data_IF_200795432682
#
_entry.id   IF_200795432682
#
_cell.length_a   1.000
_cell.length_b   1.000
_cell.length_c   1.000
_cell.angle_alpha   90.00
_cell.angle_beta   90.00
_cell.angle_gamma   90.00
#
_symmetry.space_group_name_H-M   'P 1'
#
loop_
_entity.id
_entity.type
_entity.pdbx_description
1 polymer ?
#
# COMPACT_ATOMS: atom_id res chain seq x y z
N UNK A 1 2.87 -19.34 4.41
CA UNK A 1 2.94 -18.65 2.74
C UNK A 1 1.01 -17.88 2.38
N UNK A 2 -0.15 -18.63 2.96
CA UNK A 2 -1.18 -18.33 1.96
C UNK A 2 -1.47 -16.86 2.81
N UNK A 3 -1.25 -16.45 3.95
CA UNK A 3 -2.00 -15.77 5.08
C UNK A 3 -1.45 -14.50 5.06
N UNK A 4 0.06 -14.44 4.10
CA UNK A 4 0.39 -12.92 4.27
C UNK A 4 -0.58 -11.92 3.30
N UNK A 5 -0.68 -10.45 3.57
CA UNK A 5 -1.68 -9.75 2.59
C UNK A 5 -0.93 -9.05 1.72
N UNK A 6 -1.61 -9.26 0.34
CA UNK A 6 -0.32 -7.93 -1.00
C UNK A 6 0.31 -7.34 -0.57
N UNK A 7 -0.67 -6.13 0.47
CA UNK A 7 0.06 -4.78 0.37
C UNK A 7 1.22 -5.02 1.52
N UNK A 8 1.64 -6.06 1.96
CA UNK A 8 2.29 -6.98 3.05
C UNK A 8 3.93 -7.53 1.97
N UNK A 9 3.71 -7.50 0.58
CA UNK A 9 4.46 -8.29 0.09
C UNK A 9 5.39 -8.12 -0.97
N UNK A 10 6.79 -7.74 -1.17
CA UNK A 10 7.08 -7.41 -1.78
C UNK A 10 6.58 -7.57 -3.67
N UNK A 11 6.34 -6.59 -4.37
CA UNK A 11 5.85 -6.64 -5.72
C UNK A 11 7.05 -6.35 -6.45
N UNK A 12 7.12 -7.10 -7.55
CA UNK A 12 7.54 -7.35 -8.39
C UNK A 12 7.16 -7.40 -9.80
N UNK A 13 7.39 -6.27 -10.67
CA UNK A 13 7.01 -6.24 -11.84
C UNK A 13 8.19 -7.25 -12.91
N UNK A 14 7.21 -8.17 -13.87
CA UNK A 14 7.89 -8.63 -14.89
C UNK A 14 7.64 -8.04 -16.13
N UNK A 15 8.65 -7.52 -16.98
CA UNK A 15 8.48 -6.80 -18.25
C UNK A 15 9.74 -7.44 -19.48
N UNK A 16 9.00 -6.62 -20.68
CA UNK A 16 9.58 -7.07 -21.41
C UNK A 16 9.10 -7.61 -23.18
N UNK A 17 9.74 -7.45 -24.05
CA UNK A 17 8.63 -7.90 -25.21
C UNK A 17 7.87 -9.07 -25.50
N UNK A 18 7.13 -9.27 -26.03
CA UNK A 18 6.52 -10.70 -26.67
C UNK A 18 7.39 -11.52 -26.74
N UNK A 19 7.16 -12.84 -26.44
CA UNK A 19 7.97 -13.61 -26.20
C UNK A 19 10.28 -13.97 -25.89
N UNK A 20 9.98 -12.74 -25.18
CA UNK A 20 11.48 -12.73 -24.23
C UNK A 20 11.61 -13.52 -23.31
N UNK A 21 10.87 -14.60 -23.37
CA UNK A 21 10.94 -15.79 -22.30
C UNK A 21 10.33 -14.78 -20.63
N UNK A 22 9.65 -14.07 -20.38
CA UNK A 22 9.16 -13.93 -19.23
C UNK A 22 8.55 -15.02 -18.46
N UNK A 23 7.58 -15.28 -19.05
CA UNK A 23 6.70 -16.57 -18.01
C UNK A 23 7.92 -17.97 -17.79
N UNK A 24 8.94 -18.10 -18.88
CA UNK A 24 9.84 -19.41 -18.39
C UNK A 24 10.69 -18.69 -17.54
N UNK A 25 11.28 -17.25 -17.21
CA UNK A 25 12.01 -16.41 -16.13
C UNK A 25 11.07 -16.85 -14.73
N UNK A 26 9.53 -16.45 -14.83
CA UNK A 26 8.62 -16.45 -13.91
C UNK A 26 9.07 -18.39 -13.57
N UNK A 27 8.54 -18.90 -13.78
CA UNK A 27 8.53 -20.39 -13.87
C UNK A 27 9.90 -20.90 -13.28
N UNK A 28 11.29 -20.24 -13.80
CA UNK A 28 12.47 -21.16 -13.60
C UNK A 28 12.40 -20.15 -11.48
N UNK A 29 11.84 -19.25 -11.60
CA UNK A 29 12.08 -18.35 -9.67
C UNK A 29 11.31 -18.94 -9.50
N UNK A 30 10.06 -19.30 -9.67
CA UNK A 30 8.85 -19.87 -8.62
C UNK A 30 8.71 -21.37 -8.69
N UNK A 31 9.53 -22.00 -9.86
CA UNK A 31 9.09 -23.87 -9.41
C UNK A 31 7.74 -23.94 -9.96
N UNK A 32 7.52 -25.46 -10.18
CA UNK A 32 6.69 -26.30 -10.47
C UNK A 32 5.34 -26.56 -9.02
N UNK A 33 5.70 -25.96 -8.14
CA UNK A 33 5.34 -26.33 -6.89
C UNK A 33 4.32 -25.27 -6.21
N UNK A 34 4.44 -24.13 -6.78
CA UNK A 34 3.85 -22.96 -5.91
C UNK A 34 2.37 -22.78 -7.03
N UNK A 35 1.42 -22.72 -6.27
CA UNK A 35 -0.31 -23.00 -6.47
C UNK A 35 -0.24 -21.25 -7.44
N UNK A 36 -1.00 -21.26 -8.47
CA UNK A 36 -1.61 -20.43 -8.61
C UNK A 36 -2.47 -19.80 -7.54
N UNK A 37 -2.19 -18.25 -7.47
CA UNK A 37 -3.14 -17.47 -6.83
C UNK A 37 -4.11 -17.00 -7.51
N UNK A 38 -5.07 -17.68 -7.28
CA UNK A 38 -6.60 -17.50 -7.97
C UNK A 38 -6.58 -16.37 -8.62
N UNK A 39 -6.98 -16.27 -10.18
CA UNK A 39 -8.06 -15.66 -11.03
C UNK A 39 -9.36 -15.34 -10.31
N UNK A 40 -9.13 -14.06 -9.76
CA UNK A 40 -10.35 -14.13 -9.30
C UNK A 40 -11.33 -13.37 -10.50
N UNK A 41 -11.95 -14.48 -11.31
CA UNK A 41 -13.17 -14.08 -12.03
C UNK A 41 -13.73 -12.90 -11.62
N UNK A 42 -13.40 -11.92 -12.57
CA UNK A 42 -14.06 -10.55 -12.40
C UNK A 42 -13.40 -8.93 -11.98
N UNK A 43 -12.23 -9.18 -12.35
CA UNK A 43 -11.53 -7.94 -12.53
C UNK A 43 -10.58 -8.15 -14.10
N UNK A 44 -10.67 -7.59 -14.91
CA UNK A 44 -10.29 -6.97 -16.19
C UNK A 44 -9.32 -6.99 -16.30
N UNK A 45 -8.22 -7.90 -15.79
CA UNK A 45 -6.72 -7.66 -15.28
C UNK A 45 -5.70 -8.72 -15.90
N UNK A 46 -5.28 -8.43 -17.37
CA UNK A 46 -4.31 -9.68 -17.47
C UNK A 46 -3.13 -9.97 -16.90
N UNK A 47 -3.16 -9.23 -15.46
CA UNK A 47 -1.95 -9.24 -14.78
C UNK A 47 -2.00 -10.66 -13.95
N UNK A 48 -1.06 -11.92 -14.39
CA UNK A 48 -0.65 -13.07 -13.18
C UNK A 48 -0.05 -12.62 -12.19
N UNK A 49 -0.79 -12.74 -11.24
CA UNK A 49 0.10 -13.04 -9.71
C UNK A 49 0.30 -13.96 -9.09
N UNK A 50 1.70 -13.99 -9.18
CA UNK A 50 1.75 -15.22 -8.29
C UNK A 50 2.80 -15.19 -6.90
N UNK A 51 2.80 -15.84 -6.15
CA UNK A 51 3.53 -15.25 -4.57
C UNK A 51 4.17 -16.44 -4.25
N UNK A 52 4.99 -15.91 -3.75
CA UNK A 52 6.81 -16.67 -3.22
C UNK A 52 7.52 -15.94 -2.36
N UNK A 53 7.88 -17.70 -1.23
CA UNK A 53 8.52 -16.89 -0.04
C UNK A 53 10.05 -16.93 -0.72
N UNK A 54 10.97 -15.38 -0.51
CA UNK A 54 12.40 -15.54 -1.06
C UNK A 54 12.85 -15.35 -0.06
N UNK A 55 14.11 -16.30 0.40
CA UNK A 55 14.97 -15.82 1.42
C UNK A 55 15.95 -15.07 0.76
N UNK A 56 16.45 -14.15 2.08
CA UNK A 56 16.09 -13.45 3.15
C UNK A 56 14.80 -12.97 3.43
N UNK A 57 14.75 -12.35 2.17
CA UNK A 57 13.39 -11.23 1.67
C UNK A 57 12.23 -11.16 2.44
N UNK A 58 11.33 -12.62 2.41
CA UNK A 58 10.44 -12.71 2.96
C UNK A 58 9.28 -13.11 1.92
N UNK A 59 8.08 -12.74 1.68
CA UNK A 59 6.92 -12.81 1.11
C UNK A 59 7.23 -11.84 0.11
N UNK A 60 6.91 -12.45 -1.64
CA UNK A 60 7.25 -11.80 -2.55
C UNK A 60 5.79 -12.08 -3.26
N UNK A 61 5.71 -10.94 -4.26
CA UNK A 61 4.18 -11.26 -5.31
C UNK A 61 4.84 -10.84 -6.40
N UNK A 62 4.77 -11.65 -7.49
CA UNK A 62 5.35 -11.60 -9.17
C UNK A 62 4.06 -11.05 -9.41
N UNK A 63 4.64 -9.84 -10.38
CA UNK A 63 2.88 -9.47 -11.34
C UNK A 63 3.89 -9.10 -12.90
N UNK A 64 3.39 -10.54 -13.72
CA UNK A 64 3.43 -11.36 -15.08
C UNK A 64 2.78 -10.12 -15.51
N UNK A 65 3.30 -9.28 -16.72
CA UNK A 65 2.63 -7.89 -17.72
C UNK A 65 2.88 -8.90 -18.99
N UNK A 66 1.80 -8.40 -19.77
CA UNK A 66 1.38 -8.36 -21.22
C UNK A 66 2.88 -8.08 -21.73
N UNK A 67 3.70 -8.34 -22.82
CA UNK A 67 4.96 -7.95 -23.54
C UNK A 67 4.69 -7.12 -24.39
N UNK A 68 5.50 -6.01 -24.40
CA UNK A 68 5.48 -5.39 -25.68
C UNK A 68 5.86 -5.48 -26.79
N UNK A 69 5.33 -4.91 -27.66
CA UNK A 69 6.22 -4.57 -28.83
C UNK A 69 4.84 -5.17 -30.49
N UNK A 70 3.41 -5.42 -29.64
CA UNK A 70 2.53 -5.21 -31.02
C UNK A 70 2.42 -4.30 -31.93
N UNK A 71 2.53 -4.46 -32.98
CA UNK A 71 1.74 -2.90 -33.90
C UNK A 71 0.30 -2.93 -33.69
N UNK A 72 -0.70 -3.31 -32.85
CA UNK A 72 -2.09 -3.75 -33.13
C UNK A 72 -2.34 -2.33 -32.28
N UNK A 73 -4.00 -2.32 -32.28
CA UNK A 73 -4.63 -1.30 -31.49
C UNK A 73 -4.82 -1.18 -30.26
N UNK A 74 -4.61 -2.97 -29.65
CA UNK A 74 -4.26 -3.49 -28.27
C UNK A 74 -3.07 -2.76 -27.49
N UNK A 75 -2.08 -2.23 -28.39
CA UNK A 75 -0.71 -1.78 -27.60
C UNK A 75 -1.17 -0.43 -27.08
N UNK A 76 -1.97 0.27 -27.13
CA UNK A 76 -2.33 1.33 -25.72
C UNK A 76 -2.88 0.69 -24.58
N UNK A 77 -3.89 -0.78 -24.81
CA UNK A 77 -4.77 -0.52 -23.87
C UNK A 77 -3.66 -1.46 -22.73
N UNK A 78 -2.19 -2.09 -23.45
CA UNK A 78 -1.32 -3.09 -22.87
C UNK A 78 -0.48 -2.12 -22.24
N UNK A 79 0.25 -1.20 -22.45
CA UNK A 79 0.89 0.10 -22.13
C UNK A 79 -0.26 0.85 -20.92
N UNK A 80 -1.21 1.21 -20.80
CA UNK A 80 -2.00 1.23 -19.94
C UNK A 80 -1.76 0.10 -18.57
N UNK A 81 -2.13 -0.56 -18.83
CA UNK A 81 -2.44 -1.82 -17.87
C UNK A 81 -0.92 -2.28 -17.08
N UNK A 82 0.27 -1.79 -18.48
CA UNK A 82 1.57 -2.22 -17.64
C UNK A 82 2.07 -1.03 -16.84
N UNK A 83 1.35 0.59 -17.06
CA UNK A 83 1.81 1.46 -16.46
C UNK A 83 0.66 1.71 -14.42
N UNK A 84 -0.18 1.05 -14.54
CA UNK A 84 -0.86 0.26 -14.06
C UNK A 84 -0.07 -0.60 -12.61
N UNK A 85 0.52 -1.62 -13.08
CA UNK A 85 1.42 -2.69 -12.76
C UNK A 85 2.59 -1.59 -11.92
N UNK A 86 2.99 -1.02 -12.59
CA UNK A 86 4.18 -0.28 -12.21
C UNK A 86 3.98 0.92 -10.93
N UNK A 87 2.59 0.97 -11.36
CA UNK A 87 2.58 2.32 -10.13
C UNK A 87 2.38 1.50 -8.21
N UNK A 88 2.21 -0.03 -8.64
CA UNK A 88 2.62 -0.98 -7.81
C UNK A 88 3.45 -1.54 -7.25
N UNK A 89 4.35 -1.86 -8.35
CA UNK A 89 5.54 -2.11 -8.39
C UNK A 89 6.61 -1.70 -7.44
N UNK A 90 7.19 -2.40 -6.28
CA UNK A 90 8.56 -2.01 -5.45
C UNK A 90 10.04 -2.14 -6.37
N UNK A 91 9.84 -3.16 -7.22
CA UNK A 91 10.71 -3.12 -7.94
C UNK A 91 10.59 -4.05 -9.33
N UNK A 92 10.98 -3.55 -10.62
CA UNK A 92 11.23 -3.72 -12.16
C UNK A 92 12.12 -4.77 -12.07
N UNK A 93 11.62 -5.71 -13.19
CA UNK A 93 12.48 -6.73 -13.89
C UNK A 93 12.25 -6.96 -15.40
N UNK A 94 13.19 -6.23 -15.86
CA UNK A 94 13.63 -6.44 -17.61
C UNK A 94 14.06 -7.63 -18.23
N UNK A 95 13.32 -8.72 -18.56
CA UNK A 95 14.02 -9.69 -19.19
C UNK A 95 13.76 -9.51 -21.00
N UNK A 96 14.70 -10.00 -21.23
CA UNK A 96 15.26 -9.45 -22.85
C UNK A 96 16.18 -10.39 -22.93
N UNK A 97 16.30 -11.09 -24.62
CA UNK A 97 17.53 -11.46 -25.32
C UNK A 97 18.52 -11.08 -25.87
N UNK A 98 18.19 -9.50 -26.27
CA UNK A 98 19.08 -8.71 -26.89
C UNK A 98 18.96 -7.27 -26.49
N UNK A 99 19.75 -6.40 -26.17
CA UNK A 99 19.04 -4.69 -26.04
C UNK A 99 19.37 -4.23 -27.06
N UNK A 100 17.69 -3.80 -27.34
CA UNK A 100 17.46 -3.23 -28.14
C UNK A 100 16.27 -1.99 -27.72
N UNK A 101 15.88 -1.00 -29.00
CA UNK A 101 15.08 0.04 -28.57
C UNK A 101 14.19 0.08 -27.52
N UNK A 102 13.22 -0.85 -27.48
CA UNK A 102 11.87 -1.00 -26.90
C UNK A 102 12.24 -1.15 -25.77
N UNK A 103 13.35 -2.27 -25.12
CA UNK A 103 13.91 -2.24 -23.77
C UNK A 103 14.32 -0.87 -23.12
N UNK A 104 15.01 -0.07 -24.24
CA UNK A 104 14.95 1.01 -23.51
C UNK A 104 13.86 2.33 -23.31
N UNK A 105 13.38 1.69 -24.05
CA UNK A 105 11.69 2.66 -23.86
C UNK A 105 11.14 2.55 -22.47
N UNK A 106 11.44 1.10 -22.44
CA UNK A 106 10.87 -0.19 -21.19
C UNK A 106 11.40 0.91 -19.47
N UNK A 107 12.93 0.61 -20.15
CA UNK A 107 14.02 1.19 -19.06
C UNK A 107 13.69 2.67 -18.45
N UNK A 108 13.65 3.73 -19.38
CA UNK A 108 12.82 5.01 -19.45
C UNK A 108 11.24 5.35 -18.79
N UNK A 109 10.80 4.28 -18.75
CA UNK A 109 9.39 4.26 -18.26
C UNK A 109 9.80 3.72 -16.65
N UNK A 110 10.58 2.78 -16.07
CA UNK A 110 10.71 2.18 -15.09
C UNK A 110 11.41 3.20 -14.65
N UNK A 111 12.66 4.16 -15.35
CA UNK A 111 13.65 5.16 -14.41
C UNK A 111 12.27 6.79 -14.30
N UNK A 112 11.47 6.67 -14.92
CA UNK A 112 10.29 8.12 -15.02
C UNK A 112 9.40 7.74 -13.40
N UNK A 113 9.82 6.31 -13.29
CA UNK A 113 8.77 6.10 -11.57
C UNK A 113 9.34 5.63 -10.97
N UNK A 114 10.97 6.62 -10.91
CA UNK A 114 12.36 5.71 -10.21
C UNK A 114 11.28 4.22 -9.12
N UNK A 115 11.52 3.42 -10.34
CA UNK A 115 11.74 2.25 -9.80
C UNK A 115 13.20 1.40 -9.97
N UNK A 116 13.33 0.81 -8.75
CA UNK A 116 14.60 -0.30 -9.34
C UNK A 116 14.46 -1.12 -10.18
N UNK A 117 15.89 -1.20 -11.58
CA UNK A 117 15.35 -2.52 -12.25
C UNK A 117 16.55 -2.88 -12.27
N UNK A 118 16.47 -4.24 -12.23
CA UNK A 118 16.73 -5.57 -12.54
C UNK A 118 16.68 -6.24 -14.16
N UNK A 119 17.89 -6.23 -14.59
CA UNK A 119 17.79 -6.75 -16.50
C UNK A 119 17.89 -8.16 -16.07
N UNK A 120 17.46 -9.11 -16.34
CA UNK A 120 17.47 -10.44 -16.87
C UNK A 120 17.80 -11.03 -18.16
N UNK A 121 19.12 -10.76 -19.38
CA UNK A 121 19.28 -11.33 -20.06
C UNK A 121 19.02 -12.97 -20.49
N UNK A 122 18.25 -12.86 -20.97
CA UNK A 122 17.56 -14.64 -21.39
C UNK A 122 17.75 -14.88 -22.91
N UNK A 123 19.28 -15.75 -22.02
CA UNK A 123 20.17 -16.71 -23.83
C UNK A 123 19.32 -17.95 -24.04
N UNK A 124 19.28 -17.88 -25.45
CA UNK A 124 18.44 -19.13 -26.05
C UNK A 124 19.58 -20.26 -26.01
N UNK A 125 20.60 -20.22 -25.93
CA UNK A 125 21.75 -21.21 -25.68
C UNK A 125 21.97 -21.53 -24.26
N UNK A 126 22.54 -22.90 -23.70
CA UNK A 126 23.28 -22.83 -22.38
C UNK A 126 23.99 -22.85 -21.96
N UNK A 127 24.30 -21.54 -21.31
CA UNK A 127 25.00 -20.94 -20.15
C UNK A 127 25.17 -20.82 -18.90
N UNK A 128 26.01 -20.29 -18.83
CA UNK A 128 26.28 -20.44 -17.18
C UNK A 128 25.56 -19.11 -16.50
N UNK A 129 24.85 -19.36 -15.35
CA UNK A 129 24.63 -18.14 -14.60
C UNK A 129 25.62 -16.58 -14.14
N UNK A 130 25.74 -15.75 -14.93
CA UNK A 130 26.47 -14.71 -14.46
C UNK A 130 25.65 -13.29 -14.26
N UNK A 131 25.99 -13.27 -12.66
CA UNK A 131 25.74 -12.00 -12.32
C UNK A 131 26.71 -10.57 -12.64
N UNK A 132 26.05 -9.54 -12.97
CA UNK A 132 26.97 -8.12 -13.31
C UNK A 132 26.38 -7.13 -12.28
N UNK A 133 26.44 -5.83 -12.30
CA UNK A 133 26.26 -4.95 -11.47
C UNK A 133 24.67 -4.73 -10.93
N UNK A 134 23.54 -4.73 -12.02
CA UNK A 134 22.35 -4.71 -12.08
C UNK A 134 21.90 -5.48 -13.46
N UNK A 135 22.52 -6.57 -13.79
CA UNK A 135 21.98 -7.49 -14.59
C UNK A 135 22.54 -9.34 -14.50
N UNK A 136 21.73 -10.03 -14.62
CA UNK A 136 21.74 -11.46 -14.74
C UNK A 136 21.75 -11.78 -16.13
N UNK A 137 22.81 -12.82 -16.84
CA UNK A 137 22.33 -13.65 -17.64
C UNK A 137 22.27 -15.08 -17.08
N UNK A 138 21.55 -15.50 -18.21
CA UNK A 138 20.63 -17.00 -17.12
C UNK A 138 20.12 -17.60 -18.76
N UNK A 139 20.15 -18.76 -18.85
CA UNK A 139 18.74 -19.51 -19.91
C UNK A 139 18.05 -19.74 -18.85
N UNK A 140 16.55 -19.34 -18.97
CA UNK A 140 15.42 -19.78 -18.40
C UNK A 140 14.90 -21.06 -18.63
N UNK A 141 15.26 -21.59 -19.37
CA UNK A 141 14.77 -23.08 -19.75
C UNK A 141 15.69 -24.10 -19.20
N UNK A 142 17.14 -23.91 -18.59
CA UNK A 142 18.04 -24.76 -18.02
C UNK A 142 17.43 -24.95 -16.57
N UNK A 143 16.14 -25.70 -16.32
CA UNK A 143 16.16 -25.78 -14.92
C UNK A 143 16.84 -26.62 -13.92
N UNK A 144 17.82 -27.30 -14.64
CA UNK A 144 19.10 -27.95 -14.22
C UNK A 144 19.83 -26.38 -13.38
N UNK A 145 19.49 -25.62 -13.62
CA UNK A 145 20.32 -24.25 -12.54
C UNK A 145 19.58 -23.34 -12.15
N UNK A 146 18.55 -23.95 -12.25
CA UNK A 146 17.40 -23.16 -11.23
C UNK A 146 17.94 -22.63 -9.72
N UNK A 147 18.58 -23.51 -9.23
CA UNK A 147 18.96 -23.33 -7.52
C UNK A 147 19.95 -22.06 -7.65
N UNK A 148 20.93 -22.40 -8.64
CA UNK A 148 22.28 -21.30 -9.10
C UNK A 148 21.22 -19.55 -9.72
N UNK A 149 20.43 -19.90 -10.34
CA UNK A 149 19.52 -18.43 -10.92
C UNK A 149 18.79 -17.91 -9.65
N UNK A 150 18.49 -18.74 -8.94
CA UNK A 150 17.42 -18.33 -7.91
C UNK A 150 18.13 -17.11 -6.97
N UNK A 151 19.39 -17.95 -7.03
CA UNK A 151 20.54 -17.28 -5.72
C UNK A 151 21.26 -16.47 -6.34
N UNK A 152 21.57 -16.55 -7.18
CA UNK A 152 22.05 -14.71 -7.98
C UNK A 152 20.58 -13.97 -8.11
N UNK A 153 19.59 -13.85 -8.27
CA UNK A 153 18.45 -12.90 -8.50
C UNK A 153 18.47 -12.65 -6.85
N UNK A 154 18.33 -13.30 -6.01
CA UNK A 154 18.34 -12.98 -4.90
C UNK A 154 19.62 -11.79 -4.35
N UNK A 155 20.48 -12.18 -4.64
CA UNK A 155 21.56 -11.92 -4.61
C UNK A 155 21.13 -10.06 -5.23
N UNK A 156 20.99 -10.19 -6.32
CA UNK A 156 20.62 -8.31 -6.81
C UNK A 156 19.70 -7.93 -6.30
N UNK A 157 18.51 -8.97 -6.36
CA UNK A 157 17.19 -8.40 -5.54
C UNK A 157 17.53 -7.64 -4.26
N UNK A 158 18.34 -7.98 -3.55
CA UNK A 158 18.78 -7.44 -2.38
C UNK A 158 19.83 -6.10 -2.21
N UNK A 159 20.50 -6.20 -3.26
CA UNK A 159 21.14 -4.64 -3.54
C UNK A 159 20.00 -3.38 -4.28
N UNK A 160 19.28 -4.17 -4.96
CA UNK A 160 18.10 -2.90 -5.19
C UNK A 160 16.43 -2.61 -4.80
N UNK A 161 16.56 -3.84 -3.72
CA UNK A 161 15.28 -3.76 -2.86
C UNK A 161 15.08 -2.54 -2.01
N UNK A 162 13.81 -1.64 -2.35
CA UNK A 162 13.88 -0.35 -1.31
C UNK A 162 14.23 -0.98 -0.25
N UNK A 163 14.87 0.30 0.71
CA UNK A 163 15.61 0.02 2.47
C UNK A 163 14.04 -0.02 3.48
N UNK A 164 13.46 0.26 3.02
CA UNK A 164 11.97 0.21 4.04
C UNK A 164 11.13 -0.65 3.41
N UNK A 165 11.64 -1.99 2.77
CA UNK A 165 11.41 -3.18 2.39
C UNK A 165 12.45 -4.27 3.80
N UNK A 166 13.69 -3.80 3.31
CA UNK A 166 14.64 -4.10 4.48
C UNK A 166 14.56 -3.97 5.80
N UNK A 167 14.27 -2.94 6.04
CA UNK A 167 13.92 -2.57 7.40
C UNK A 167 12.89 -1.67 7.39
N UNK A 168 11.60 -2.62 7.56
CA UNK A 168 10.18 -2.05 8.16
C UNK A 168 10.46 -1.08 8.87
N UNK A 169 10.18 0.30 8.21
CA UNK A 169 9.93 1.23 9.59
C UNK A 169 8.55 1.19 10.57
N UNK A 170 9.04 2.14 11.69
CA UNK A 170 8.39 1.54 13.29
C UNK A 170 6.70 1.84 12.55
N UNK A 171 5.86 1.48 12.64
CA UNK A 171 4.42 2.15 12.71
C UNK A 171 4.16 2.81 13.92
N UNK A 172 4.28 2.26 15.20
CA UNK A 172 4.29 3.42 16.43
C UNK A 172 4.98 3.13 17.63
N UNK A 173 6.22 1.87 17.13
CA UNK A 173 7.44 1.40 18.10
C UNK A 173 8.07 2.08 18.37
N UNK A 174 7.97 3.14 17.87
CA UNK A 174 8.90 4.73 18.04
C UNK A 174 8.51 5.51 19.02
N UNK A 175 7.19 5.69 19.17
CA UNK A 175 5.98 6.32 19.98
C UNK A 175 6.10 6.67 21.32
N UNK A 176 6.46 4.94 21.77
CA UNK A 176 6.06 5.13 22.77
C UNK A 176 7.68 4.10 23.39
N UNK A 177 8.24 4.07 25.01
CA UNK A 177 9.78 3.46 25.22
C UNK A 177 9.23 2.04 25.35
N UNK A 178 10.68 1.49 25.27
CA UNK A 178 10.44 -0.18 25.44
C UNK A 178 9.78 -0.42 27.00
N UNK A 179 9.10 -1.45 26.69
CA UNK A 179 8.23 -1.58 27.99
C UNK A 179 7.53 -0.71 29.06
N UNK A 180 7.10 0.36 27.87
CA UNK A 180 5.57 1.35 27.85
C UNK A 180 4.20 0.60 27.44
N UNK A 181 3.38 1.32 28.13
CA UNK A 181 2.46 0.20 28.12
C UNK A 181 1.19 1.34 26.95
N UNK A 182 1.28 0.72 25.35
CA UNK A 182 0.30 1.23 24.63
C UNK A 182 -1.19 0.74 24.60
N UNK A 183 -2.10 1.51 24.72
CA UNK A 183 -3.29 0.89 24.94
C UNK A 183 -4.35 1.46 23.65
N UNK A 184 -5.14 0.17 23.27
CA UNK A 184 -5.81 0.38 21.62
C UNK A 184 -7.05 0.28 22.06
N UNK A 185 -7.78 1.07 21.73
CA UNK A 185 -9.55 1.23 21.62
C UNK A 185 -9.97 0.17 19.78
N UNK A 186 -10.46 -0.49 20.07
CA UNK A 186 -10.99 -1.27 19.17
C UNK A 186 -12.21 -1.70 18.98
N UNK A 187 -13.31 -0.52 18.46
CA UNK A 187 -14.62 -1.16 18.39
C UNK A 187 -14.91 -2.67 17.57
N UNK A 188 -16.27 -2.97 18.21
CA UNK A 188 -16.56 -4.17 16.84
C UNK A 188 -17.23 -3.42 15.78
N UNK A 189 -16.53 -4.06 14.26
CA UNK A 189 -16.31 -3.59 13.15
C UNK A 189 -17.18 -4.90 12.41
N UNK A 190 -18.58 -4.30 12.34
CA UNK A 190 -19.41 -5.54 11.66
C UNK A 190 -19.23 -5.68 10.27
N UNK A 191 -18.46 -5.13 9.53
CA UNK A 191 -17.52 -5.07 8.11
C UNK A 191 -16.48 -5.73 8.42
N UNK A 192 -16.24 -6.35 9.62
CA UNK A 192 -14.74 -7.02 9.82
C UNK A 192 -15.42 -8.50 10.09
N UNK A 193 -15.21 -9.59 8.83
CA UNK A 193 -15.01 -10.80 8.97
C UNK A 193 -14.89 -11.30 10.37
N UNK A 194 -16.22 -11.93 10.90
CA UNK A 194 -16.57 -12.27 12.14
C UNK A 194 -15.22 -12.87 12.73
N UNK A 195 -15.14 -13.05 13.62
CA UNK A 195 -13.91 -13.37 14.67
C UNK A 195 -12.17 -13.02 14.14
N UNK A 196 -12.06 -11.55 13.16
CA UNK A 196 -11.02 -11.19 13.16
C UNK A 196 -10.85 -9.67 13.17
N UNK A 197 -9.49 -9.13 13.83
CA UNK A 197 -9.07 -7.56 13.55
C UNK A 197 -8.83 -7.88 12.13
N UNK A 198 -9.00 -5.99 11.67
CA UNK A 198 -8.63 -5.49 10.70
C UNK A 198 -6.96 -5.52 10.65
N UNK A 199 -6.30 -5.38 9.50
CA UNK A 199 -5.50 -5.17 9.02
C UNK A 199 -4.55 -4.53 9.93
N UNK A 200 -4.64 -3.04 10.13
CA UNK A 200 -4.09 -1.70 10.89
C UNK A 200 -4.03 -2.46 12.24
N UNK A 201 -4.83 -3.05 12.85
CA UNK A 201 -5.00 -3.80 14.25
C UNK A 201 -3.86 -4.54 14.52
N UNK A 202 -4.58 -5.08 13.60
CA UNK A 202 -2.71 -6.71 13.76
C UNK A 202 -1.42 -6.32 13.41
N UNK A 203 -1.03 -4.91 12.55
CA UNK A 203 0.57 -4.59 12.37
C UNK A 203 0.69 -4.05 13.52
N UNK A 204 -0.15 -2.97 14.47
CA UNK A 204 0.01 -2.31 15.34
C UNK A 204 0.23 -3.26 16.43
N UNK A 205 -0.30 -4.14 16.96
CA UNK A 205 -0.24 -5.39 17.87
C UNK A 205 1.25 -5.42 17.22
N UNK A 206 1.32 -6.22 16.21
CA UNK A 206 2.58 -6.78 15.49
C UNK A 206 4.01 -5.73 16.10
N UNK A 207 4.17 -4.97 15.70
CA UNK A 207 4.85 -3.61 15.84
C UNK A 207 5.31 -3.21 17.43
N UNK A 208 4.52 -3.15 18.47
CA UNK A 208 4.50 -3.11 19.65
C UNK A 208 5.30 -4.17 20.24
N UNK A 209 5.05 -5.68 19.76
CA UNK A 209 5.67 -6.70 20.45
C UNK A 209 7.16 -6.69 19.53
N UNK A 210 7.17 -6.59 18.35
CA UNK A 210 9.07 -6.41 17.76
C UNK A 210 9.21 -5.38 18.12
N UNK A 211 8.67 -4.17 19.01
CA UNK A 211 9.24 -3.12 19.78
C UNK A 211 9.37 -2.93 21.26
N UNK A 212 8.93 -4.12 21.57
CA UNK A 212 9.16 -4.78 22.96
C UNK A 212 8.14 -3.63 24.15
N UNK A 213 7.22 -3.65 23.33
CA UNK A 213 6.02 -2.99 24.69
C UNK A 213 4.84 -3.33 25.05
N UNK A 214 4.03 -2.93 26.36
CA UNK A 214 3.01 -3.56 26.70
C UNK A 214 1.66 -3.43 25.99
N UNK A 215 0.94 -4.41 25.94
CA UNK A 215 -0.32 -4.26 25.13
C UNK A 215 -1.14 -4.30 25.68
N UNK A 216 -2.36 -3.03 25.66
CA UNK A 216 -3.79 -3.48 26.09
C UNK A 216 -5.05 -2.94 24.82
N UNK A 217 -5.67 -4.04 24.80
CA UNK A 217 -6.38 -3.68 23.74
C UNK A 217 -8.00 -3.95 24.51
N UNK A 218 -8.89 -2.79 24.51
CA UNK A 218 -10.32 -2.54 24.96
C UNK A 218 -11.40 -2.35 23.75
N UNK A 219 -12.35 -2.54 23.95
CA UNK A 219 -13.79 -1.81 23.20
C UNK A 219 -13.55 -0.17 23.80
N UNK A 220 -13.89 0.42 22.60
CA UNK A 220 -14.80 1.78 23.79
C UNK A 220 -15.46 1.92 24.76
N UNK A 221 -16.22 1.04 25.06
CA UNK A 221 -16.83 0.74 25.92
C UNK A 221 -16.56 0.75 27.54
N UNK A 222 -15.06 0.11 27.03
CA UNK A 222 -14.31 -0.70 28.76
C UNK A 222 -13.15 -0.06 28.88
N UNK A 223 -12.89 1.52 27.85
CA UNK A 223 -11.81 2.27 27.60
C UNK A 223 -11.45 3.26 29.05
N UNK A 224 -13.02 3.92 29.47
CA UNK A 224 -12.68 4.20 30.42
C UNK A 224 -12.55 3.84 31.87
N UNK A 225 -12.98 2.06 32.08
CA UNK A 225 -12.94 1.42 33.08
C UNK A 225 -11.11 0.99 33.27
N UNK A 226 -10.89 0.57 31.77
CA UNK A 226 -9.50 0.29 31.59
C UNK A 226 -8.04 1.18 32.20
N UNK A 227 -8.72 2.91 32.14
CA UNK A 227 -7.63 4.06 32.23
C UNK A 227 -7.59 4.09 33.80
N UNK A 228 -8.99 3.75 34.53
CA UNK A 228 -8.90 3.63 35.85
C UNK A 228 -8.17 2.53 36.65
N UNK A 229 -8.38 1.07 35.77
CA UNK A 229 -7.56 0.28 36.33
C UNK A 229 -6.25 -0.24 36.28
N UNK A 230 -5.73 1.14 35.75
CA UNK A 230 -4.04 1.20 35.47
C UNK A 230 -3.44 2.16 36.49
N UNK A 231 -2.64 1.48 37.23
CA UNK A 231 -1.53 2.11 38.21
C UNK A 231 -0.80 3.06 37.54
N UNK A 232 -0.69 3.43 36.70
CA UNK A 232 0.31 4.56 35.81
C UNK A 232 -0.71 4.51 34.25
N UNK A 233 -0.62 5.61 34.12
CA UNK A 233 -1.02 6.01 32.62
C UNK A 233 0.21 5.60 31.72
N UNK A 234 -1.16 5.36 30.24
CA UNK A 234 -0.65 4.66 28.93
C UNK A 234 0.54 5.49 28.46
N UNK A 235 1.42 4.87 27.66
CA UNK A 235 2.41 5.88 27.47
C UNK A 235 1.61 6.56 25.71
N UNK A 236 1.12 5.62 25.30
CA UNK A 236 0.15 5.85 24.06
C UNK A 236 -1.14 5.55 23.84
N UNK A 237 -2.17 6.24 23.80
CA UNK A 237 -3.31 5.88 23.13
C UNK A 237 -3.90 5.74 21.82
N UNK A 238 -4.39 4.49 21.12
CA UNK A 238 -4.81 4.14 19.60
C UNK A 238 -6.17 3.87 19.31
N UNK A 239 -6.56 4.64 18.58
CA UNK A 239 -8.21 4.11 18.44
C UNK A 239 -8.33 3.98 16.44
N UNK A 240 -9.28 2.73 16.83
CA UNK A 240 -10.58 3.17 15.22
C UNK A 240 -10.87 5.08 14.83
N UNK A 241 -10.81 5.32 13.89
CA UNK A 241 -11.20 6.87 13.39
C UNK A 241 -12.47 6.78 13.39
N UNK A 242 -12.89 6.08 14.16
CA UNK A 242 -14.41 6.31 14.22
C UNK A 242 -15.07 6.59 15.67
N UNK A 243 -14.59 6.46 15.97
CA UNK A 243 -14.50 6.59 17.57
C UNK A 243 -13.01 7.78 18.03
N UNK A 244 -12.49 8.03 16.99
CA UNK A 244 -11.70 9.40 17.48
C UNK A 244 -11.87 10.16 18.51
N UNK A 245 -13.48 11.20 18.16
CA UNK A 245 -13.11 12.17 18.99
C UNK A 245 -13.50 11.39 20.52
N UNK A 246 -14.21 10.48 20.39
CA UNK A 246 -14.70 9.83 21.84
C UNK A 246 -13.39 9.88 22.59
N UNK A 247 -11.73 9.09 22.17
CA UNK A 247 -10.72 8.68 22.47
C UNK A 247 -10.34 10.57 23.09
N UNK A 248 -10.07 11.27 22.04
CA UNK A 248 -9.73 12.40 22.37
C UNK A 248 -10.03 13.22 23.35
N UNK A 249 -11.58 13.36 23.52
CA UNK A 249 -12.24 14.02 25.07
C UNK A 249 -11.64 13.08 26.20
N UNK A 250 -11.14 11.97 26.34
CA UNK A 250 -11.68 11.27 27.76
C UNK A 250 -10.47 10.62 28.03
N UNK A 251 -8.91 11.27 26.66
CA UNK A 251 -7.47 10.87 26.79
C UNK A 251 -6.90 11.89 27.63
N UNK A 252 -6.62 11.59 28.87
CA UNK A 252 -5.52 12.77 29.63
C UNK A 252 -4.69 13.61 28.68
N UNK A 253 -4.62 14.56 29.06
CA UNK A 253 -3.65 15.88 28.03
C UNK A 253 -2.10 15.32 28.21
N UNK A 254 -1.58 14.91 28.96
CA UNK A 254 -0.27 14.42 29.00
C UNK A 254 -0.08 13.38 28.80
N UNK A 255 -0.92 12.31 28.12
CA UNK A 255 -0.78 11.02 27.22
C UNK A 255 -1.26 11.12 26.40
N UNK A 256 -0.26 10.49 24.93
CA UNK A 256 -0.34 10.72 23.42
C UNK A 256 -1.03 10.18 22.77
N UNK A 257 -1.83 10.15 22.38
CA UNK A 257 -2.70 9.80 21.41
C UNK A 257 -2.91 9.91 19.77
N UNK A 258 -3.30 8.78 18.96
CA UNK A 258 -3.71 8.73 17.63
C UNK A 258 -3.97 7.92 17.36
N UNK A 259 -4.51 7.49 16.01
CA UNK A 259 -5.33 6.81 15.54
C UNK A 259 -4.56 5.72 14.21
N UNK A 260 -5.37 4.27 14.09
CA UNK A 260 -4.30 3.40 13.35
C UNK A 260 -4.13 4.12 11.69
N UNK A 261 -5.51 5.06 11.28
CA UNK A 261 -5.80 5.51 10.43
C UNK A 261 -4.26 6.57 10.35
N UNK A 262 -3.87 7.12 10.92
CA UNK A 262 -2.90 8.20 11.23
C UNK A 262 -1.28 7.31 10.61
N UNK A 263 -1.55 6.33 12.14
CA UNK A 263 -0.07 5.11 11.59
C UNK A 263 -0.30 4.94 10.10
N UNK A 264 -1.25 4.62 9.80
CA UNK A 264 -1.44 3.86 8.46
C UNK A 264 -0.56 4.76 7.34
N UNK A 265 -1.16 6.15 7.54
CA UNK A 265 -0.43 7.60 6.81
C UNK A 265 0.96 7.62 6.29
N UNK A 266 1.48 7.42 7.92
CA UNK A 266 2.75 7.64 8.16
C UNK A 266 3.64 6.53 7.88
N UNK A 267 2.79 5.23 7.67
CA UNK A 267 3.56 4.07 7.51
C UNK A 267 3.52 3.55 5.70
N UNK A 268 2.39 3.81 5.29
CA UNK A 268 2.41 3.74 3.92
C UNK A 268 2.11 4.84 2.68
N UNK A 269 2.03 6.32 3.40
CA UNK A 269 2.20 7.52 2.31
C UNK A 269 2.64 8.67 2.68
N UNK A 270 2.50 9.89 3.08
CA UNK A 270 3.11 10.89 3.70
C UNK A 270 2.07 11.06 4.41
N UNK A 271 2.31 11.70 5.57
CA UNK A 271 1.21 12.14 6.50
C UNK A 271 1.70 13.56 6.59
N UNK A 272 2.03 14.32 6.21
CA UNK A 272 2.30 15.92 5.85
C UNK A 272 1.14 16.21 4.82
N UNK A 273 1.67 15.50 3.56
CA UNK A 273 1.13 15.57 2.40
C UNK A 273 -0.58 15.77 3.02
N UNK A 274 -0.98 14.26 3.45
CA UNK A 274 -2.60 13.90 4.07
C UNK A 274 -2.74 15.27 4.58
N UNK A 275 -2.28 15.49 5.90
CA UNK A 275 -2.56 16.52 6.91
C UNK A 275 -3.02 17.93 6.33
N UNK A 276 -1.83 18.56 5.61
CA UNK A 276 -2.47 19.44 4.47
C UNK A 276 -3.55 19.51 3.57
N UNK A 277 -3.61 18.28 2.98
CA UNK A 277 -4.83 17.80 2.03
C UNK A 277 -5.97 18.06 2.90
N UNK A 278 -6.14 17.74 3.96
CA UNK A 278 -7.51 17.59 5.20
C UNK A 278 -7.90 19.05 5.21
N UNK A 279 -6.88 19.96 5.35
CA UNK A 279 -7.19 21.59 5.53
C UNK A 279 -7.82 22.03 4.14
N UNK A 280 -8.12 21.33 2.89
CA UNK A 280 -8.58 21.85 1.83
C UNK A 280 -10.15 21.72 1.96
N UNK A 281 -10.75 20.75 2.82
CA UNK A 281 -12.18 20.90 3.30
C UNK A 281 -12.87 21.99 3.66
N UNK A 282 -12.03 22.81 4.24
CA UNK A 282 -13.07 24.08 4.69
C UNK A 282 -12.93 25.03 3.77
N UNK A 283 -12.10 24.82 2.38
CA UNK A 283 -12.21 26.09 1.12
C UNK A 283 -13.27 25.85 0.06
N UNK A 284 -13.62 24.58 0.15
CA UNK A 284 -14.64 23.98 -0.72
C UNK A 284 -15.98 24.65 -0.61
N UNK A 285 -16.78 24.79 -1.96
CA UNK A 285 -17.51 25.59 -2.45
C UNK A 285 -18.75 24.41 -2.62
N UNK A 286 -20.19 25.04 -2.61
CA UNK A 286 -21.18 24.49 -3.78
C UNK A 286 -20.84 23.99 -4.88
N UNK A 287 -20.97 22.95 -4.78
CA UNK A 287 -21.15 22.37 -6.20
C UNK A 287 -19.75 21.84 -6.84
N UNK A 288 -18.31 21.57 -5.96
CA UNK A 288 -17.24 21.78 -5.94
C UNK A 288 -17.56 20.15 -5.83
N UNK A 289 -16.13 18.92 -6.35
CA UNK A 289 -16.90 17.59 -6.89
C UNK A 289 -15.14 17.15 -5.56
N UNK A 290 -15.87 15.99 -4.92
CA UNK A 290 -15.02 14.90 -4.15
C UNK A 290 -14.72 14.06 -4.36
N UNK A 291 -13.83 13.23 -5.06
CA UNK A 291 -13.20 11.62 -4.98
C UNK A 291 -12.86 11.30 -3.88
N UNK A 292 -13.58 10.21 -3.81
CA UNK A 292 -13.77 9.36 -2.67
C UNK A 292 -13.15 7.55 -3.09
N UNK A 293 -11.91 7.13 -3.24
CA UNK A 293 -10.70 6.44 -3.24
C UNK A 293 -11.03 5.43 -2.58
N UNK A 294 -11.15 4.33 -2.99
CA UNK A 294 -11.21 2.59 -2.20
C UNK A 294 -10.26 2.41 -2.73
N UNK A 295 -9.21 1.46 -2.47
CA UNK A 295 -8.24 0.68 -2.58
C UNK A 295 -8.78 -1.19 -2.55
N UNK A 296 -10.17 -1.33 -2.16
CA UNK A 296 -10.73 -2.45 -1.84
C UNK A 296 -12.07 -2.41 -2.76
N UNK A 297 -12.43 -3.77 -3.00
CA UNK A 297 -13.86 -4.21 -3.82
C UNK A 297 -14.76 -4.52 -2.61
N UNK A 298 -14.66 -4.50 -1.48
CA UNK A 298 -15.62 -4.91 -0.24
C UNK A 298 -17.31 -4.27 -0.41
N UNK A 299 -18.20 -4.81 -0.48
CA UNK A 299 -19.99 -4.59 -0.39
C UNK A 299 -19.71 -3.52 0.43
N UNK A 300 -20.42 -2.77 0.24
CA UNK A 300 -20.86 -1.37 1.15
C UNK A 300 -21.75 -1.59 2.15
N UNK A 301 -21.57 -1.68 3.21
CA UNK A 301 -22.68 -1.52 4.04
C UNK A 301 -23.69 -0.66 4.10
N UNK A 302 -24.64 -0.89 4.52
CA UNK A 302 -25.31 0.85 4.79
C UNK A 302 -25.12 2.00 5.30
N UNK A 303 -24.01 1.44 6.65
CA UNK A 303 -23.07 2.72 7.19
C UNK A 303 -21.62 2.52 6.64
N UNK A 304 -21.39 2.26 5.43
CA UNK A 304 -20.08 2.88 4.99
C UNK A 304 -19.20 3.89 5.33
N UNK A 305 -17.92 4.04 5.30
CA UNK A 305 -17.33 5.38 5.59
C UNK A 305 -17.14 5.91 4.67
N UNK A 306 -16.44 5.64 3.64
CA UNK A 306 -16.30 6.09 2.60
C UNK A 306 -17.81 6.84 1.74
N UNK A 307 -18.61 5.93 1.09
CA UNK A 307 -19.90 6.01 0.94
C UNK A 307 -20.85 6.60 1.60
N UNK A 308 -21.16 7.13 2.98
CA UNK A 308 -21.92 7.36 3.51
C UNK A 308 -21.69 8.06 4.81
N UNK A 309 -20.55 7.94 5.74
CA UNK A 309 -20.54 8.69 6.94
C UNK A 309 -19.83 9.94 6.48
N UNK A 310 -18.66 9.94 5.81
CA UNK A 310 -17.63 11.18 5.02
C UNK A 310 -18.08 11.86 4.24
N UNK A 311 -18.99 11.84 3.31
CA UNK A 311 -20.17 12.55 2.42
C UNK A 311 -20.98 13.38 3.32
N UNK A 312 -21.79 12.38 4.04
CA UNK A 312 -22.58 13.36 5.25
C UNK A 312 -22.31 14.03 6.34
N UNK A 313 -21.01 13.41 7.02
CA UNK A 313 -20.43 14.72 7.81
C UNK A 313 -19.84 15.80 7.15
N UNK A 314 -18.78 15.31 6.18
CA UNK A 314 -18.46 16.88 5.42
C UNK A 314 -19.65 17.68 4.90
N UNK A 315 -20.65 17.75 4.75
CA UNK A 315 -21.84 17.90 4.09
C UNK A 315 -22.63 18.74 5.60
N UNK A 316 -22.24 18.27 6.67
CA UNK A 316 -23.04 18.72 7.47
C UNK A 316 -21.94 19.56 7.87
N UNK A 317 -20.67 19.46 8.39
CA UNK A 317 -19.60 20.08 8.90
C UNK A 317 -19.25 21.65 8.23
N UNK A 318 -19.35 21.21 7.09
CA UNK A 318 -18.71 22.54 5.92
C UNK A 318 -20.35 23.54 5.50
N UNK A 319 -21.14 22.64 5.50
CA UNK A 319 -22.54 23.90 5.01
C UNK A 319 -22.84 24.06 3.21
N UNK A 320 -22.10 23.00 2.94
CA UNK A 320 -21.47 22.88 1.62
C UNK A 320 -22.50 21.92 0.63
N UNK A 321 -23.24 22.10 -0.18
CA UNK A 321 -23.67 21.73 -1.22
C UNK A 321 -22.85 20.89 -2.38
N UNK A 322 -21.63 19.18 -1.81
CA UNK A 322 -21.25 19.04 -2.49
C UNK A 322 -21.22 17.57 -3.24
N UNK A 323 -20.12 17.40 -4.42
CA UNK A 323 -20.71 16.06 -5.19
C UNK A 323 -19.72 15.18 -4.82
N UNK A 324 -19.86 13.75 -4.63
CA UNK A 324 -19.34 12.63 -4.16
C UNK A 324 -19.06 11.99 -5.66
N UNK A 325 -17.72 11.80 -6.39
CA UNK A 325 -17.61 10.71 -7.11
C UNK A 325 -16.85 9.61 -6.34
N UNK A 326 -16.87 7.81 -6.55
CA UNK A 326 -16.59 6.92 -5.91
C UNK A 326 -15.97 6.41 -6.99
N UNK A 327 -14.33 5.96 -6.40
CA UNK A 327 -13.83 4.63 -7.30
C UNK A 327 -13.23 3.90 -6.09
N UNK A 328 -12.99 2.37 -6.61
CA UNK A 328 -12.87 1.33 -6.09
C UNK A 328 -12.03 0.39 -6.39
N UNK A 329 -10.93 -0.09 -5.87
CA UNK A 329 -9.75 -0.88 -6.33
C UNK A 329 -8.77 -0.38 -6.54
N UNK A 330 -7.76 -0.71 -7.49
CA UNK A 330 -6.52 -0.71 -7.88
C UNK A 330 -6.65 0.72 -8.92
N UNK A 331 -7.95 0.86 -9.24
CA UNK A 331 -7.99 1.97 -10.57
C UNK A 331 -8.04 3.02 -10.00
N UNK A 332 -7.36 4.53 -10.45
CA UNK A 332 -7.27 5.90 -9.66
C UNK A 332 -7.57 6.33 -11.28
N UNK A 333 -8.33 7.61 -11.18
CA UNK A 333 -8.90 8.27 -12.21
C UNK A 333 -8.13 8.85 -12.87
N UNK A 334 -8.19 9.02 -14.10
CA UNK A 334 -7.08 9.33 -14.87
C UNK A 334 -7.00 11.23 -15.65
N UNK A 335 -8.57 11.83 -14.73
CA UNK A 335 -8.69 13.23 -14.84
C UNK A 335 -8.69 13.62 -13.41
N UNK A 336 -8.06 13.62 -12.61
CA UNK A 336 -8.12 14.15 -11.43
C UNK A 336 -8.43 15.69 -11.39
N UNK A 337 -8.00 16.40 -12.13
CA UNK A 337 -8.01 18.42 -12.14
C UNK A 337 -9.59 18.49 -12.04
N UNK A 338 -10.51 17.50 -12.29
CA UNK A 338 -12.03 17.91 -11.86
C UNK A 338 -12.64 17.66 -10.69
N UNK A 339 -11.70 17.33 -10.08
CA UNK A 339 -11.86 17.49 -8.45
C UNK A 339 -11.31 18.62 -7.37
N UNK A 340 -11.90 18.89 -6.22
CA UNK A 340 -11.57 19.66 -5.40
C UNK A 340 -10.56 19.61 -4.15
N UNK A 341 -10.67 18.17 -3.97
CA UNK A 341 -10.37 17.16 -3.17
C UNK A 341 -10.46 16.03 -3.54
N UNK A 342 -9.50 15.07 -2.87
CA UNK A 342 -9.21 13.15 -3.33
C UNK A 342 -9.32 12.92 -1.37
N UNK A 343 -9.81 11.93 -1.05
CA UNK A 343 -10.33 11.54 -0.19
C UNK A 343 -10.05 9.91 0.16
N UNK A 344 -8.79 9.44 -0.29
CA UNK A 344 -8.73 8.21 -0.03
C UNK A 344 -9.03 7.03 1.29
N UNK A 345 -9.23 5.98 1.13
CA UNK A 345 -9.12 4.86 2.43
C UNK A 345 -8.12 4.64 2.96
N UNK A 346 -7.70 4.57 3.46
CA UNK A 346 -6.61 3.82 4.59
C UNK A 346 -5.19 2.98 3.56
N UNK A 347 -6.09 2.38 2.83
CA UNK A 347 -5.39 1.29 1.41
C UNK A 347 -4.28 0.52 2.20
N UNK A 348 -5.43 -0.25 3.23
CA UNK A 348 -4.97 -1.65 4.15
C UNK A 348 -4.22 -2.67 3.68
N UNK A 349 -4.86 -2.77 1.91
CA UNK A 349 -4.70 -4.01 1.15
C UNK A 349 -3.96 -3.16 -0.07
N UNK A 350 -2.93 -2.30 -0.07
CA UNK A 350 -1.94 -1.77 -0.91
C UNK A 350 -0.78 -1.99 -0.38
N UNK A 351 0.33 -1.56 -1.03
CA UNK A 351 1.39 -1.49 -0.73
C UNK A 351 1.93 -0.44 -0.71
N UNK A 352 2.91 0.33 0.09
CA UNK A 352 3.20 1.29 -0.15
C UNK A 352 3.78 2.34 -1.17
N UNK A 353 4.21 1.75 -2.34
CA UNK A 353 4.23 2.20 -3.33
C UNK A 353 2.65 2.79 -4.07
N UNK A 354 1.82 1.63 -4.21
CA UNK A 354 0.60 2.25 -4.67
C UNK A 354 0.12 3.19 -3.97
N UNK A 355 0.42 3.78 -2.50
CA UNK A 355 -0.54 4.69 -2.30
C UNK A 355 0.44 6.23 -2.40
N UNK A 356 1.91 6.08 -3.02
CA UNK A 356 2.79 6.92 -2.89
C UNK A 356 2.73 7.21 -4.06
N UNK A 357 2.05 6.46 -5.49
CA UNK A 357 2.07 6.41 -6.70
C UNK A 357 0.52 7.28 -6.84
N UNK A 358 -0.64 7.64 -5.91
CA UNK A 358 -1.80 8.01 -6.14
C UNK A 358 -1.80 9.65 -5.23
N UNK A 359 -0.74 9.68 -4.55
CA UNK A 359 -0.01 10.88 -3.89
C UNK A 359 0.44 11.70 -4.90
N UNK A 360 1.33 11.26 -5.68
CA UNK A 360 2.20 11.86 -6.64
C UNK A 360 1.35 12.20 -8.02
N UNK A 361 0.39 11.31 -7.85
CA UNK A 361 -0.89 11.12 -9.24
C UNK A 361 -1.70 12.79 -8.89
N UNK A 362 -1.89 13.10 -7.64
CA UNK A 362 -2.69 13.91 -6.81
C UNK A 362 -2.01 15.27 -6.90
N UNK A 363 -0.42 15.39 -6.51
CA UNK A 363 0.27 16.60 -6.58
C UNK A 363 0.58 17.25 -7.80
N UNK A 364 0.91 16.16 -8.68
CA UNK A 364 1.05 16.43 -10.11
C UNK A 364 -0.70 17.24 -10.99
N UNK A 365 -1.43 16.58 -10.77
CA UNK A 365 -2.81 17.50 -10.78
C UNK A 365 -3.18 18.51 -10.07
N UNK A 366 -2.52 18.90 -9.19
CA UNK A 366 -2.49 20.15 -8.33
C UNK A 366 -3.76 19.90 -7.31
N UNK A 367 -4.22 18.51 -6.64
CA UNK A 367 -5.60 18.36 -6.83
C UNK A 367 -4.76 17.78 -5.35
N UNK A 368 -5.67 18.83 -3.93
CA UNK A 368 -5.36 18.11 -2.57
C UNK A 368 -5.44 16.91 -2.23
N UNK A 369 -5.04 15.84 -1.46
CA UNK A 369 -5.28 15.00 -1.18
C UNK A 369 -4.92 14.33 0.35
N UNK A 370 -5.97 13.56 0.78
CA UNK A 370 -6.23 13.16 2.86
C UNK A 370 -6.38 11.85 2.57
N UNK A 371 -6.35 10.82 4.03
CA UNK A 371 -7.29 9.96 4.14
C UNK A 371 -8.16 10.29 4.89
N UNK A 372 -8.90 8.69 4.70
CA UNK A 372 -10.04 8.35 5.68
C UNK A 372 -10.39 9.03 7.12
N UNK A 373 -9.41 8.56 7.64
CA UNK A 373 -8.74 8.89 9.36
C UNK A 373 -8.52 10.29 9.28
N UNK A 374 -7.36 11.02 8.77
CA UNK A 374 -7.26 12.06 8.88
C UNK A 374 -8.41 13.27 8.50
N UNK A 375 -9.27 13.03 7.67
CA UNK A 375 -10.36 13.74 7.00
C UNK A 375 -11.37 13.44 8.40
N UNK A 376 -11.84 12.37 8.98
CA UNK A 376 -12.85 12.39 9.84
C UNK A 376 -12.03 13.34 11.46
N UNK A 377 -10.88 13.03 11.47
CA UNK A 377 -9.92 13.60 13.03
C UNK A 377 -9.91 14.71 12.82
N UNK A 378 -9.98 15.57 11.19
CA UNK A 378 -10.11 17.12 10.56
C UNK A 378 -11.71 17.52 10.83
N UNK A 379 -12.64 16.52 10.55
CA UNK A 379 -14.05 17.26 10.63
C UNK A 379 -14.70 17.15 12.10
N UNK A 380 -13.72 16.69 12.77
CA UNK A 380 -14.33 16.05 14.42
C UNK A 380 -13.39 17.11 14.82
N UNK A 381 -12.43 18.16 14.40
CA UNK A 381 -12.02 18.97 15.17
C UNK A 381 -10.52 18.79 16.06
N UNK A 382 -10.01 17.55 16.02
CA UNK A 382 -9.35 17.05 16.34
C UNK A 382 -8.08 16.40 15.35
N UNK A 383 -7.90 16.59 14.72
CA UNK A 383 -6.41 16.56 13.93
C UNK A 383 -5.19 16.81 14.39
N UNK A 384 -5.37 17.91 14.74
CA UNK A 384 -3.60 18.50 15.69
C UNK A 384 -3.53 17.18 17.14
N UNK A 385 -4.30 17.42 17.89
CA UNK A 385 -4.42 16.51 19.12
C UNK A 385 -3.93 14.77 18.40
N UNK A 386 -4.05 14.33 17.91
CA UNK A 386 -4.43 13.28 17.03
C UNK A 386 -2.42 12.95 16.27
N UNK A 387 -2.33 14.18 15.53
CA UNK A 387 -0.55 14.44 15.16
C UNK A 387 -0.13 14.57 15.88
N UNK A 388 0.02 15.37 17.08
CA UNK A 388 0.84 15.03 18.15
C UNK A 388 2.39 14.32 18.51
N UNK A 389 1.78 13.29 18.49
CA UNK A 389 3.11 12.38 18.33
C UNK A 389 4.07 12.03 17.68
N UNK A 390 3.40 13.02 15.79
CA UNK A 390 4.64 13.05 15.55
C UNK A 390 4.86 14.62 15.49
N UNK A 391 4.95 15.28 15.73
CA UNK A 391 5.77 16.69 15.63
C UNK A 391 6.71 16.50 16.54
N UNK A 392 7.77 16.78 15.50
CA UNK A 392 9.35 16.92 16.94
C UNK A 392 9.47 18.49 17.19
#
# INVERSE_FOLDING_TARGET
MRNTPKGLRLQIAILGKVNAGKSSFLNLMVGQEVSIVSEVKGTTTDVVEKAQELHPLGPVLWLDTAGFGDETALSDKRLEKTIKVLDRADVAVLVCDEEGKTEKEIEELVANKNIPLIKVVNKKEKCDVKIMADKIELNALDLTKRAEAVLAFEQLLLRVCPEDFLTSPAMLSDLAPKGGLVLMIVPIDYEAPKGRLIMPQVQAIRDCLDGGQMIMIVKETEYLQALKSLSKSPDLVVCDSQVVKFMVDNTPRNVKCTTFSVLMARLKGDLNVFTAGAEAIWRLKDGDKVLIAESCTHHAADDDIGTVKIPNLMKKKTGKNLVFEHVSGCDFKTNLKDYKLIVQCGGCTQNRRAILSRIAAAQNAGVPITNYGICLSELNGVLARVNEPFVR
#
